data_IF_412014856438
#
_entry.id   IF_412014856438
#
_cell.length_a   1.000
_cell.length_b   1.000
_cell.length_c   1.000
_cell.angle_alpha   90.00
_cell.angle_beta   90.00
_cell.angle_gamma   90.00
#
_symmetry.space_group_name_H-M   'P 1'
#
loop_
_entity.id
_entity.type
_entity.pdbx_description
1 polymer ?
#
# COMPACT_ATOMS: atom_id res chain seq x y z
N UNK A 1 20.43 -4.79 12.48
CA UNK A 1 19.62 -5.80 11.72
C UNK A 1 19.37 -7.38 12.74
N UNK A 2 20.32 -7.33 13.64
CA UNK A 2 20.85 -8.26 14.62
C UNK A 2 19.77 -8.94 16.12
N UNK A 3 19.34 -7.26 16.43
CA UNK A 3 18.57 -6.85 17.73
C UNK A 3 17.22 -7.86 17.65
N UNK A 4 16.07 -8.05 15.94
CA UNK A 4 15.59 -8.74 16.95
C UNK A 4 15.75 -10.65 16.81
N UNK A 5 17.04 -11.14 16.85
CA UNK A 5 17.46 -12.14 17.10
C UNK A 5 17.78 -12.46 18.26
N UNK A 6 18.24 -11.02 18.67
CA UNK A 6 18.80 -11.12 20.69
C UNK A 6 16.97 -11.29 21.12
N UNK A 7 16.61 -10.75 21.34
CA UNK A 7 15.06 -10.44 21.24
C UNK A 7 14.18 -11.81 21.53
N UNK A 8 14.23 -12.56 20.61
CA UNK A 8 13.58 -13.61 20.52
C UNK A 8 14.71 -14.87 20.69
N UNK A 9 15.92 -14.58 21.24
CA UNK A 9 16.71 -15.78 21.56
C UNK A 9 17.42 -17.04 20.40
N UNK A 10 17.47 -16.32 19.01
CA UNK A 10 17.02 -17.02 18.06
C UNK A 10 18.83 -17.48 18.02
N UNK A 11 19.29 -18.87 18.10
CA UNK A 11 20.65 -19.08 17.31
C UNK A 11 21.95 -18.30 18.61
N UNK A 12 22.95 -19.27 18.10
CA UNK A 12 23.76 -19.03 18.60
C UNK A 12 24.40 -17.86 18.22
N UNK A 13 25.44 -16.58 18.90
CA UNK A 13 26.16 -15.46 18.41
C UNK A 13 26.64 -16.03 16.92
N UNK A 14 27.18 -16.96 16.43
CA UNK A 14 27.92 -17.20 15.51
C UNK A 14 26.84 -17.27 14.22
N UNK A 15 25.58 -17.98 14.45
CA UNK A 15 24.43 -18.37 13.49
C UNK A 15 23.77 -17.08 13.57
N UNK A 16 23.37 -16.30 14.09
CA UNK A 16 22.95 -14.98 14.31
C UNK A 16 23.66 -13.53 12.58
N UNK A 17 24.97 -13.72 13.18
CA UNK A 17 25.94 -12.96 12.53
C UNK A 17 25.84 -13.94 11.32
N UNK A 18 26.14 -15.02 10.97
CA UNK A 18 25.72 -15.78 9.36
C UNK A 18 24.12 -15.10 8.72
N UNK A 19 22.91 -15.40 9.59
CA UNK A 19 21.95 -14.61 8.89
C UNK A 19 21.99 -13.43 9.16
N UNK A 20 22.24 -12.36 9.84
CA UNK A 20 22.37 -10.73 9.27
C UNK A 20 23.20 -10.43 8.13
N UNK A 21 24.69 -11.43 7.69
CA UNK A 21 25.35 -11.04 6.55
C UNK A 21 24.63 -11.40 5.42
N UNK A 22 23.91 -12.93 5.46
CA UNK A 22 23.79 -13.54 4.52
C UNK A 22 22.04 -11.90 3.65
N UNK A 23 21.59 -11.60 4.63
CA UNK A 23 20.47 -10.88 4.88
C UNK A 23 20.83 -9.33 4.04
N UNK A 24 21.63 -8.94 4.82
CA UNK A 24 22.51 -7.82 4.15
C UNK A 24 23.15 -7.53 2.92
N UNK A 25 23.63 -8.93 2.42
CA UNK A 25 23.86 -9.25 1.39
C UNK A 25 22.75 -9.36 0.25
N UNK A 26 21.50 -9.77 0.69
CA UNK A 26 20.47 -9.74 -0.40
C UNK A 26 19.40 -8.86 -0.51
N UNK A 27 19.57 -7.47 0.79
CA UNK A 27 19.46 -6.32 0.67
C UNK A 27 20.48 -5.57 -0.62
N UNK A 28 21.47 -5.91 -0.85
CA UNK A 28 22.49 -5.08 -1.56
C UNK A 28 23.13 -4.42 -0.69
N UNK A 29 23.30 -4.69 0.41
CA UNK A 29 24.45 -4.09 1.44
C UNK A 29 25.81 -4.86 2.08
N UNK A 30 26.56 -4.29 2.37
CA UNK A 30 28.03 -5.40 2.18
C UNK A 30 28.12 -4.82 3.42
N UNK A 31 28.25 -6.54 4.16
CA UNK A 31 27.97 -7.09 5.56
C UNK A 31 29.25 -6.15 6.40
N UNK A 32 30.58 -6.14 5.71
CA UNK A 32 31.49 -5.52 6.37
C UNK A 32 31.61 -4.17 6.39
N UNK A 33 31.22 -3.25 6.08
CA UNK A 33 30.62 -2.25 5.53
C UNK A 33 29.57 -1.77 7.02
N UNK A 34 28.54 -2.70 6.89
CA UNK A 34 27.59 -2.55 7.99
C UNK A 34 27.86 -2.62 9.41
N UNK A 35 29.04 -3.76 9.77
CA UNK A 35 29.36 -4.25 11.16
C UNK A 35 29.98 -2.95 11.65
N UNK A 36 30.62 -2.08 11.04
CA UNK A 36 31.39 -1.17 11.21
C UNK A 36 30.66 0.50 11.40
N UNK A 37 30.06 0.66 10.23
CA UNK A 37 29.56 1.85 10.26
C UNK A 37 28.18 2.47 10.93
N UNK A 38 27.59 3.78 11.13
CA UNK A 38 27.03 4.35 11.80
C UNK A 38 25.97 4.72 10.91
N UNK A 39 24.41 4.56 11.40
CA UNK A 39 23.39 4.85 10.58
C UNK A 39 23.29 6.19 9.96
N UNK A 40 24.29 7.39 10.41
CA UNK A 40 24.08 8.48 9.22
C UNK A 40 25.28 8.45 8.11
N UNK A 41 26.16 7.56 8.13
CA UNK A 41 27.13 7.14 7.30
C UNK A 41 26.55 6.59 5.94
N UNK A 42 24.56 6.46 5.82
CA UNK A 42 24.38 5.61 5.02
C UNK A 42 23.38 6.10 4.27
N UNK A 43 23.18 6.41 2.94
CA UNK A 43 22.53 7.25 2.49
C UNK A 43 20.58 6.94 2.59
N UNK A 44 19.69 7.50 2.23
CA UNK A 44 18.65 7.07 2.68
C UNK A 44 17.97 5.70 1.70
N UNK A 45 18.53 5.50 0.76
CA UNK A 45 17.83 4.52 0.15
C UNK A 45 18.69 3.06 1.04
N UNK A 46 19.59 3.69 1.20
CA UNK A 46 20.43 2.38 2.07
C UNK A 46 20.38 2.05 3.70
N UNK A 47 19.54 2.91 4.00
CA UNK A 47 18.60 3.00 5.71
C UNK A 47 17.68 2.17 5.36
N UNK A 48 16.92 2.30 4.15
CA UNK A 48 15.35 1.68 3.89
C UNK A 48 15.83 0.04 3.64
N UNK A 49 16.62 -0.31 2.99
CA UNK A 49 17.22 -1.10 2.51
C UNK A 49 17.64 -2.47 3.88
N UNK A 50 18.59 -1.53 4.69
CA UNK A 50 18.68 -2.14 6.05
C UNK A 50 17.29 -2.23 7.28
N UNK A 51 16.59 -1.76 7.12
CA UNK A 51 15.40 -1.58 7.84
C UNK A 51 14.45 -2.72 7.19
N UNK A 52 14.41 -2.80 5.90
CA UNK A 52 14.23 -4.18 5.07
C UNK A 52 14.74 -5.28 5.92
N UNK A 53 15.81 -5.54 5.44
CA UNK A 53 17.02 -6.33 6.22
C UNK A 53 16.40 -6.87 7.89
N UNK A 54 16.36 -6.04 8.86
CA UNK A 54 15.81 -6.00 10.14
C UNK A 54 14.55 -6.95 10.22
N UNK A 55 13.32 -6.20 9.40
CA UNK A 55 12.20 -7.03 8.92
C UNK A 55 12.26 -8.81 9.08
N UNK A 56 13.03 -8.75 7.79
CA UNK A 56 13.56 -10.26 7.30
C UNK A 56 14.26 -11.22 8.29
N UNK A 57 14.85 -10.47 8.87
CA UNK A 57 15.79 -11.38 9.81
C UNK A 57 15.06 -12.67 10.57
N UNK A 58 13.95 -12.70 10.98
CA UNK A 58 13.12 -13.03 11.88
C UNK A 58 12.94 -14.60 10.64
N UNK A 59 12.79 -14.45 9.53
CA UNK A 59 11.95 -15.26 8.14
C UNK A 59 10.41 -15.12 8.37
N UNK A 60 9.91 -14.05 8.57
CA UNK A 60 8.61 -13.61 8.65
C UNK A 60 8.01 -14.30 7.51
N UNK A 61 6.51 -14.67 7.72
CA UNK A 61 5.42 -14.84 6.62
C UNK A 61 4.95 -14.28 5.65
N UNK A 62 4.47 -12.93 6.70
CA UNK A 62 3.87 -11.69 6.59
C UNK A 62 5.02 -10.49 6.43
N UNK A 63 5.11 -9.47 5.59
CA UNK A 63 5.51 -8.50 6.18
C UNK A 63 4.66 -7.00 5.16
N UNK A 64 4.74 -6.27 6.52
CA UNK A 64 3.90 -5.00 6.88
C UNK A 64 4.99 -3.50 5.76
N UNK A 65 4.40 -2.95 5.15
CA UNK A 65 5.29 -1.78 4.46
C UNK A 65 4.76 -0.84 4.41
N UNK A 66 4.86 -0.16 5.38
CA UNK A 66 3.77 1.30 5.92
C UNK A 66 4.87 2.33 5.19
N UNK A 67 4.44 2.92 3.79
CA UNK A 67 4.84 4.17 3.26
C UNK A 67 6.41 3.81 2.79
N UNK A 68 7.00 2.64 2.52
CA UNK A 68 8.11 2.19 2.51
C UNK A 68 9.29 2.76 1.75
N UNK A 69 8.85 3.57 0.80
CA UNK A 69 9.22 4.62 -0.32
C UNK A 69 9.10 5.94 -0.15
N UNK A 70 8.14 6.81 0.67
CA UNK A 70 7.56 8.04 0.30
C UNK A 70 8.55 9.26 0.99
N UNK A 71 10.25 8.94 1.53
CA UNK A 71 11.08 9.77 1.79
C UNK A 71 12.15 9.86 0.68
N UNK A 72 11.99 8.93 0.06
CA UNK A 72 12.69 8.39 -1.14
C UNK A 72 12.78 9.74 -2.55
N UNK A 73 13.73 9.65 -3.25
CA UNK A 73 13.43 9.99 -4.74
C UNK A 73 13.41 9.19 -5.84
N UNK A 74 12.99 9.56 -6.50
CA UNK A 74 12.26 8.64 -7.74
C UNK A 74 12.87 7.46 -8.35
N UNK A 75 14.10 7.98 -8.34
CA UNK A 75 15.26 6.64 -8.71
C UNK A 75 15.80 5.78 -7.87
N UNK A 76 15.90 5.83 -6.55
CA UNK A 76 16.00 5.00 -5.28
C UNK A 76 14.53 4.64 -4.93
N UNK A 77 13.56 5.40 -4.83
CA UNK A 77 12.26 4.68 -4.89
C UNK A 77 11.94 3.34 -6.05
N UNK A 78 12.23 3.41 -7.28
CA UNK A 78 12.71 2.04 -8.08
C UNK A 78 12.99 1.11 -7.67
N UNK A 79 14.16 1.08 -7.17
CA UNK A 79 15.31 0.06 -6.69
C UNK A 79 14.84 -0.52 -5.27
N UNK A 80 14.12 0.24 -5.10
CA UNK A 80 13.38 -0.36 -3.46
C UNK A 80 12.60 -1.52 -3.76
N UNK A 81 11.33 -0.69 -4.68
CA UNK A 81 10.50 -1.80 -5.51
C UNK A 81 10.86 -2.82 -5.87
N UNK A 82 11.75 -2.70 -6.88
CA UNK A 82 11.74 -4.17 -7.72
C UNK A 82 12.60 -4.80 -6.28
N UNK A 83 13.69 -4.22 -5.28
CA UNK A 83 13.79 -5.22 -4.56
C UNK A 83 12.94 -5.94 -3.59
N UNK A 84 11.79 -5.18 -3.19
CA UNK A 84 10.44 -5.89 -2.27
C UNK A 84 10.17 -6.75 -2.71
N UNK A 85 9.70 -6.73 -4.46
CA UNK A 85 9.76 -7.75 -5.20
C UNK A 85 10.21 -8.81 -5.38
N UNK A 86 11.55 -9.10 -5.62
CA UNK A 86 12.57 -10.24 -5.35
C UNK A 86 12.87 -11.04 -4.35
N UNK A 87 12.60 -9.86 -3.41
CA UNK A 87 12.62 -10.76 -1.87
C UNK A 87 10.93 -11.24 -1.81
N UNK A 88 10.29 -10.85 -2.33
CA UNK A 88 8.94 -11.20 -2.17
C UNK A 88 9.05 -12.96 -2.54
N UNK A 89 9.52 -12.80 -3.69
CA UNK A 89 9.41 -14.12 -4.77
C UNK A 89 10.93 -15.25 -3.90
N UNK A 90 11.79 -14.56 -3.46
CA UNK A 90 12.93 -15.22 -2.89
C UNK A 90 12.35 -15.77 -1.54
N UNK A 91 11.59 -15.21 -0.87
CA UNK A 91 11.14 -15.76 0.58
C UNK A 91 10.19 -16.19 0.72
N UNK A 92 8.65 -16.02 -0.34
CA UNK A 92 7.34 -16.70 -0.55
C UNK A 92 6.97 -15.92 0.35
N UNK A 93 7.40 -14.13 0.71
CA UNK A 93 6.49 -13.47 1.24
C UNK A 93 5.12 -13.22 0.91
N UNK A 94 3.73 -13.17 2.13
CA UNK A 94 3.03 -12.65 1.60
C UNK A 94 3.47 -10.63 2.00
N UNK A 95 2.86 -10.42 1.15
CA UNK A 95 3.17 -8.56 1.51
C UNK A 95 1.69 -7.69 1.69
N UNK A 96 1.85 -7.06 3.04
CA UNK A 96 0.92 -5.68 2.63
C UNK A 96 1.88 -4.30 2.25
N UNK A 97 1.05 -3.75 1.65
CA UNK A 97 1.98 -2.15 0.68
C UNK A 97 1.08 -1.40 1.32
N UNK A 98 1.28 -0.06 2.11
CA UNK A 98 0.55 0.88 1.99
C UNK A 98 1.27 2.11 1.56
N UNK A 99 0.65 2.63 0.95
CA UNK A 99 1.04 3.82 0.15
C UNK A 99 -0.10 4.93 -0.40
N UNK A 100 0.36 6.17 -0.32
CA UNK A 100 -0.49 7.18 -0.75
C UNK A 100 -0.14 7.15 -2.72
N UNK A 101 0.84 7.19 -3.15
CA UNK A 101 0.96 6.89 -4.91
C UNK A 101 0.17 6.10 -5.64
N UNK A 102 -0.50 6.24 -6.09
CA UNK A 102 -1.50 5.00 -6.82
C UNK A 102 -0.45 4.16 -8.08
N UNK A 103 0.30 5.29 -9.11
CA UNK A 103 0.96 4.26 -9.54
C UNK A 103 2.01 3.48 -9.03
N UNK A 104 2.29 3.90 -7.93
CA UNK A 104 3.57 2.44 -7.47
C UNK A 104 2.40 1.76 -6.80
N UNK A 105 1.39 1.51 -6.27
CA UNK A 105 0.08 1.00 -5.45
C UNK A 105 0.15 -0.10 -7.14
N UNK A 106 -0.26 0.38 -8.47
CA UNK A 106 -0.77 0.01 -9.19
C UNK A 106 0.56 -1.34 -9.89
N UNK A 107 1.91 -1.66 -9.72
CA UNK A 107 2.77 -2.23 -9.99
C UNK A 107 3.23 -3.25 -9.10
N UNK A 108 3.29 -2.88 -7.82
CA UNK A 108 3.67 -3.76 -6.91
C UNK A 108 2.54 -4.70 -6.46
N UNK A 109 1.17 -4.00 -6.39
CA UNK A 109 0.06 -4.64 -5.74
C UNK A 109 -0.71 -5.89 -6.44
N UNK A 110 -1.03 -7.22 -6.38
CA UNK A 110 -2.19 -8.32 -7.07
C UNK A 110 -3.61 -8.01 -6.40
N UNK A 111 -3.58 -7.43 -5.81
CA UNK A 111 -5.03 -6.94 -5.18
C UNK A 111 -5.07 -5.68 -3.62
N UNK A 112 -5.82 -4.64 -4.40
CA UNK A 112 -6.16 -2.96 -3.80
C UNK A 112 -6.95 -3.12 -3.02
N UNK A 113 -6.81 -2.28 -1.71
CA UNK A 113 -7.67 -2.09 -0.66
C UNK A 113 -7.85 -0.44 -0.97
N UNK A 114 -9.13 0.38 -0.78
CA UNK A 114 -8.80 1.47 -1.11
C UNK A 114 -9.46 2.25 0.80
N UNK A 115 -9.07 2.77 0.86
CA UNK A 115 -9.50 3.33 2.38
C UNK A 115 -9.77 4.75 2.54
N UNK A 116 -10.93 5.02 2.84
CA UNK A 116 -11.34 7.01 3.36
C UNK A 116 -11.63 7.11 4.49
N UNK A 117 -10.95 7.70 5.57
CA UNK A 117 -11.26 7.96 6.88
C UNK A 117 -11.26 6.63 8.32
N UNK A 118 -10.33 5.58 7.67
CA UNK A 118 -10.60 5.01 8.54
C UNK A 118 -11.56 3.50 7.93
N UNK A 119 -12.22 3.75 6.94
CA UNK A 119 -13.28 2.79 6.76
C UNK A 119 -12.85 2.18 5.09
N UNK A 120 -12.94 1.13 4.70
CA UNK A 120 -12.59 0.34 3.54
C UNK A 120 -13.41 0.41 3.14
N UNK A 121 -13.46 1.29 1.56
CA UNK A 121 -14.39 1.32 0.77
C UNK A 121 -14.50 0.38 -0.93
N UNK A 122 -13.64 0.06 -1.06
CA UNK A 122 -13.20 -0.53 -1.82
C UNK A 122 -12.37 -1.93 -2.31
N UNK A 123 -12.22 -3.18 -2.03
CA UNK A 123 -11.31 -4.00 -2.65
C UNK A 123 -11.59 -5.10 -3.92
N UNK A 124 -10.36 -4.78 -4.93
CA UNK A 124 -10.16 -5.65 -6.05
C UNK A 124 -9.34 -6.54 -6.39
N UNK A 125 -8.83 -6.98 -7.23
CA UNK A 125 -7.81 -7.26 -8.09
C UNK A 125 -7.56 -5.89 -8.43
N UNK A 126 -5.90 -5.19 -8.62
CA UNK A 126 -5.46 -4.39 -8.95
C UNK A 126 -6.00 -4.02 -10.34
N UNK A 127 -5.80 -4.79 -11.53
CA UNK A 127 -5.89 -4.71 -12.63
C UNK A 127 -8.09 -4.19 -13.00
N UNK A 128 -8.72 -4.78 -12.13
CA UNK A 128 -9.83 -5.02 -12.03
C UNK A 128 -10.26 -2.98 -11.72
N UNK A 129 -9.46 -2.57 -9.97
CA UNK A 129 -9.88 -1.79 -9.63
C UNK A 129 -9.19 -0.12 -11.01
N UNK A 130 -8.12 -0.11 -11.18
CA UNK A 130 -7.75 0.77 -11.80
C UNK A 130 -8.86 0.70 -13.32
N UNK A 131 -9.17 0.04 -13.62
CA UNK A 131 -10.06 -0.12 -14.72
C UNK A 131 -11.41 0.18 -15.04
N UNK A 132 -11.89 -0.35 -13.58
CA UNK A 132 -13.32 -0.15 -13.43
C UNK A 132 -13.72 -0.10 -11.93
N UNK A 133 -13.26 1.23 -11.06
CA UNK A 133 -13.45 1.22 -9.94
C UNK A 133 -15.44 2.07 -9.71
N UNK A 134 -15.40 1.13 -8.63
CA UNK A 134 -16.83 0.97 -8.04
C UNK A 134 -17.07 1.92 -7.27
N UNK A 135 -16.37 2.48 -6.33
CA UNK A 135 -16.32 3.77 -5.52
C UNK A 135 -16.41 5.22 -5.77
N UNK A 136 -16.78 5.98 -5.48
CA UNK A 136 -17.00 7.57 -6.16
C UNK A 136 -15.63 8.04 -5.96
N UNK A 137 -14.94 7.31 -4.24
CA UNK A 137 -13.92 8.31 -4.19
C UNK A 137 -12.39 7.54 -4.79
N UNK A 138 -12.51 6.12 -5.18
CA UNK A 138 -11.38 5.31 -6.03
C UNK A 138 -11.22 5.65 -7.10
N UNK A 139 -12.50 6.38 -7.93
CA UNK A 139 -12.62 6.81 -9.37
C UNK A 139 -11.69 8.61 -9.41
N UNK A 140 -11.95 9.05 -8.24
CA UNK A 140 -11.54 10.47 -7.51
C UNK A 140 -9.90 10.40 -7.92
N UNK A 141 -9.74 9.48 -7.03
CA UNK A 141 -8.25 9.28 -6.97
C UNK A 141 -8.08 8.80 -8.27
N UNK A 142 -8.24 7.80 -9.24
CA UNK A 142 -7.59 7.44 -10.21
C UNK A 142 -7.53 8.62 -11.17
N UNK A 143 -8.48 9.41 -10.98
CA UNK A 143 -8.58 10.48 -12.07
C UNK A 143 -7.70 11.76 -11.80
N UNK A 144 -6.91 11.73 -10.53
CA UNK A 144 -6.01 12.27 -9.97
C UNK A 144 -4.67 12.48 -10.35
N UNK A 145 -4.18 10.91 -10.62
CA UNK A 145 -3.15 10.39 -11.36
C UNK A 145 -2.41 11.66 -12.71
N UNK A 146 -1.65 12.26 -12.93
CA UNK A 146 -1.31 12.71 -13.74
C UNK A 146 -0.78 11.54 -14.92
N UNK A 147 -1.39 12.31 -16.10
CA UNK A 147 -1.15 11.70 -17.55
C UNK A 147 0.10 11.91 -17.80
N UNK A 148 1.04 11.52 -18.52
CA UNK A 148 2.36 12.26 -18.95
C UNK A 148 1.85 12.43 -20.77
N UNK A 149 1.10 13.09 -21.05
CA UNK A 149 0.50 13.18 -21.94
C UNK A 149 0.26 14.90 -22.08
N UNK A 150 0.95 15.89 -22.56
CA UNK A 150 0.61 17.46 -22.26
C UNK A 150 -0.99 17.12 -23.15
N UNK A 151 -1.23 16.75 -24.34
CA UNK A 151 -2.85 16.77 -25.07
C UNK A 151 -3.56 16.12 -24.18
N UNK A 152 -3.65 15.58 -23.16
CA UNK A 152 -5.03 15.10 -22.49
C UNK A 152 -5.11 15.87 -21.26
N UNK A 153 -5.82 16.95 -21.16
CA UNK A 153 -6.42 17.24 -20.12
C UNK A 153 -7.29 16.63 -19.39
N UNK A 154 -6.68 16.64 -17.76
CA UNK A 154 -7.37 16.10 -17.17
C UNK A 154 -8.61 16.52 -16.51
N UNK A 155 -9.54 16.08 -17.62
CA UNK A 155 -10.82 16.32 -16.97
C UNK A 155 -11.49 15.86 -15.27
N UNK A 156 -10.37 16.10 -14.49
CA UNK A 156 -10.08 15.92 -12.69
C UNK A 156 -11.82 16.53 -12.53
N UNK A 157 -11.99 15.09 -11.66
CA UNK A 157 -13.54 15.64 -11.11
C UNK A 157 -13.20 16.43 -9.54
N UNK A 158 -13.11 17.63 -9.61
CA UNK A 158 -13.26 18.66 -8.46
C UNK A 158 -13.81 17.88 -7.55
N UNK A 159 -13.08 17.47 -6.63
CA UNK A 159 -13.64 16.99 -5.34
C UNK A 159 -14.36 18.65 -4.37
N UNK A 160 -15.74 18.61 -4.75
CA UNK A 160 -16.11 19.37 -3.93
C UNK A 160 -16.15 19.53 -2.49
N UNK A 161 -15.87 20.36 -1.54
CA UNK A 161 -16.07 20.61 -0.04
C UNK A 161 -14.38 20.57 0.43
N UNK A 162 -14.48 20.38 1.58
CA UNK A 162 -13.09 20.54 2.58
C UNK A 162 -13.01 18.63 3.12
N UNK A 163 -12.07 18.56 3.44
CA UNK A 163 -11.52 17.07 4.16
C UNK A 163 -12.28 16.82 5.88
N UNK A 164 -12.96 16.35 5.91
CA UNK A 164 -13.54 15.62 6.96
C UNK A 164 -12.85 15.55 7.92
N UNK A 165 -12.76 15.85 9.43
CA UNK A 165 -12.03 15.50 10.54
C UNK A 165 -11.97 13.88 10.40
N UNK A 166 -11.02 13.25 10.81
CA UNK A 166 -10.54 11.95 10.94
C UNK A 166 -10.94 11.70 12.39
N UNK A 167 -11.11 12.86 13.50
CA UNK A 167 -11.30 12.43 14.81
C UNK A 167 -13.37 12.29 14.66
N UNK A 168 -13.77 13.22 14.44
CA UNK A 168 -15.01 13.18 14.15
C UNK A 168 -15.59 13.00 12.21
N UNK A 169 -15.78 11.70 12.44
CA UNK A 169 -16.03 11.08 10.85
C UNK A 169 -17.79 11.88 10.74
N UNK A 170 -18.14 12.07 9.44
CA UNK A 170 -19.15 12.22 8.71
C UNK A 170 -19.59 10.66 9.32
N UNK A 171 -21.35 10.72 9.42
CA UNK A 171 -22.49 9.70 9.61
C UNK A 171 -22.57 9.17 8.56
N UNK A 172 -22.82 8.03 8.62
CA UNK A 172 -23.72 7.24 7.12
C UNK A 172 -22.15 7.15 6.61
N UNK A 173 -21.66 6.78 5.03
CA UNK A 173 -21.19 6.85 4.21
C UNK A 173 -20.10 8.24 4.17
N UNK A 174 -18.78 7.82 5.29
CA UNK A 174 -17.87 8.79 5.43
C UNK A 174 -17.62 9.80 3.76
N UNK A 175 -17.75 9.15 3.15
CA UNK A 175 -17.70 10.26 2.01
C UNK A 175 -18.64 10.90 1.17
N UNK A 176 -19.99 11.00 1.57
CA UNK A 176 -21.07 11.49 1.57
C UNK A 176 -20.76 13.26 1.29
N UNK A 177 -19.77 13.46 2.07
CA UNK A 177 -19.84 14.99 1.80
C UNK A 177 -19.47 15.56 0.92
N UNK A 178 -18.50 15.07 -0.27
CA UNK A 178 -17.96 15.21 -1.40
C UNK A 178 -17.84 14.33 -2.03
N UNK A 179 -18.87 13.34 -2.62
CA UNK A 179 -19.34 12.45 -3.21
C UNK A 179 -20.49 13.03 -3.99
N UNK A 180 -20.96 13.02 -5.33
CA UNK A 180 -21.48 13.86 -6.27
C UNK A 180 -22.54 12.77 -6.16
N UNK A 181 -22.70 11.90 -5.74
CA UNK A 181 -23.77 11.29 -6.47
C UNK A 181 -24.53 10.55 -4.43
N UNK A 182 -23.92 11.64 -3.72
CA UNK A 182 -24.38 11.06 -2.39
C UNK A 182 -26.33 12.03 -2.24
N UNK A 183 -26.87 11.08 -1.65
CA UNK A 183 -28.13 10.96 -1.10
C UNK A 183 -28.22 10.94 0.40
N UNK A 184 -29.95 10.99 0.43
CA UNK A 184 -30.15 11.04 1.75
C UNK A 184 -29.95 9.51 2.74
N UNK A 185 -29.81 8.35 1.81
CA UNK A 185 -29.52 7.44 2.92
C UNK A 185 -27.56 7.07 3.03
N UNK A 186 -27.17 7.95 2.19
CA UNK A 186 -25.63 7.80 1.97
C UNK A 186 -25.20 8.94 3.36
N UNK A 187 -25.91 9.81 3.64
CA UNK A 187 -26.08 10.68 4.96
C UNK A 187 -26.35 10.10 6.42
N UNK A 188 -27.37 8.89 6.52
CA UNK A 188 -27.66 8.33 7.65
C UNK A 188 -27.36 6.88 8.04
N UNK A 189 -26.68 6.31 6.69
CA UNK A 189 -26.32 4.94 6.83
C UNK A 189 -25.31 4.14 6.04
N UNK A 190 -24.44 3.64 7.16
CA UNK A 190 -22.97 3.34 6.90
C UNK A 190 -23.17 2.05 5.66
N UNK A 191 -22.44 2.07 4.41
CA UNK A 191 -22.71 1.46 3.25
C UNK A 191 -21.72 -0.12 3.80
N UNK A 192 -23.09 -1.55 3.43
CA UNK A 192 -21.85 -2.62 3.89
C UNK A 192 -21.01 -3.02 2.67
N UNK A 193 -20.04 -3.53 2.88
CA UNK A 193 -19.40 -4.53 1.71
C UNK A 193 -20.19 -5.21 0.82
N UNK A 194 -20.01 -5.06 -0.29
CA UNK A 194 -21.13 -6.28 -1.10
C UNK A 194 -20.36 -6.40 -2.70
N UNK A 195 -20.21 -7.72 -2.98
CA UNK A 195 -19.96 -8.04 -4.48
C UNK A 195 -20.12 -7.17 -5.65
N UNK A 196 -19.47 -6.77 -6.42
CA UNK A 196 -19.57 -6.45 -7.39
C UNK A 196 -19.09 -7.15 -8.64
N UNK A 197 -18.39 -8.03 -8.56
CA UNK A 197 -17.26 -8.87 -9.07
C UNK A 197 -16.79 -9.74 -8.84
N UNK A 198 -16.51 -10.68 -9.66
CA UNK A 198 -15.07 -11.53 -9.30
C UNK A 198 -14.19 -10.61 -8.30
N UNK A 199 -13.47 -10.93 -6.80
CA UNK A 199 -13.57 -10.44 -6.18
C UNK A 199 -13.27 -9.15 -5.92
N UNK A 200 -14.55 -8.31 -6.54
CA UNK A 200 -14.66 -7.28 -6.37
C UNK A 200 -15.45 -6.93 -5.52
N UNK A 201 -15.39 -5.79 -4.32
CA UNK A 201 -15.94 -5.78 -3.33
C UNK A 201 -16.23 -4.49 -3.27
N UNK A 202 -17.02 -3.65 -2.50
CA UNK A 202 -17.57 -2.13 -2.94
C UNK A 202 -18.55 -1.74 -1.37
N UNK A 203 -18.15 -0.91 -0.73
CA UNK A 203 -19.26 -0.37 0.33
C UNK A 203 -19.77 0.93 -0.09
N UNK A 204 -20.75 0.99 -0.86
CA UNK A 204 -21.23 1.96 -1.25
C UNK A 204 -22.70 1.54 -2.05
N UNK A 205 -23.56 2.57 -1.22
CA UNK A 205 -24.87 2.82 -1.81
C UNK A 205 -25.27 2.81 -3.12
N UNK A 206 -24.71 3.62 -4.49
CA UNK A 206 -24.50 3.99 -5.41
C UNK A 206 -22.99 3.55 -6.12
N UNK A 207 -23.07 2.05 -6.06
CA UNK A 207 -21.71 1.85 -7.18
C UNK A 207 -21.88 2.39 -8.59
N UNK A 208 -20.48 2.54 -8.94
CA UNK A 208 -20.40 2.97 -10.74
C UNK A 208 -20.68 2.10 -11.72
N UNK A 209 -20.47 0.58 -10.94
CA UNK A 209 -20.51 -0.80 -11.75
C UNK A 209 -21.90 -1.27 -11.28
N UNK A 210 -22.56 -1.98 -12.14
CA UNK A 210 -23.96 -3.05 -11.40
C UNK A 210 -23.45 -3.77 -11.06
N UNK A 211 -24.20 -4.24 -10.05
CA UNK A 211 -23.32 -5.23 -9.00
C UNK A 211 -24.00 -6.55 -10.03
N UNK A 212 -22.99 -8.17 -10.23
CA UNK A 212 -23.29 -8.92 -10.17
C UNK A 212 -24.59 -9.45 -9.37
N UNK A 213 -25.19 -9.76 -9.75
CA UNK A 213 -26.40 -10.76 -9.46
C UNK A 213 -25.82 -12.49 -8.89
N UNK A 214 -25.81 -12.43 -7.11
CA UNK A 214 -24.99 -13.71 -6.97
C UNK A 214 -25.88 -14.92 -6.98
N UNK A 215 -25.57 -15.79 -7.69
CA UNK A 215 -26.19 -16.77 -8.32
C UNK A 215 -26.18 -17.72 -6.84
N UNK A 216 -27.76 -18.09 -5.85
CA UNK A 216 -27.87 -18.63 -5.49
C UNK A 216 -26.95 -20.20 -5.55
#
# INVERSE_FOLDING_TARGET
VAEPLDIWSRGTSAERRQVVDDILADVGIDPEQAAVARPHEFSGGQCQRISIARALVLSPTLLICDEPVSALDVSVQAQVLNLLEDLKARYSLTMMFIAHDLAVVKNISDRVAVMYLGRLCEIAPSRELYAHPAHHYTRVLLDSIPVPDPEVIAVGHELVGDLPSPVDPPSGCRFHTRCPAADDQCRTEEPVMRAVGEDHYVACHHPLVTPVAMST
#
